data_IF_389484250635
#
_entry.id   IF_389484250635
#
_cell.length_a   1.000
_cell.length_b   1.000
_cell.length_c   1.000
_cell.angle_alpha   90.00
_cell.angle_beta   90.00
_cell.angle_gamma   90.00
#
_symmetry.space_group_name_H-M   'P 1'
#
loop_
_entity.id
_entity.type
_entity.pdbx_description
1 polymer ?
#
# COMPACT_ATOMS: atom_id res chain seq x y z
N UNK A 1 -59.80 25.17 -13.16
CA UNK A 1 -58.68 26.11 -14.00
C UNK A 1 -57.89 25.18 -14.29
N UNK A 2 -57.79 24.57 -15.58
CA UNK A 2 -57.13 23.68 -16.52
C UNK A 2 -55.57 24.35 -17.31
N UNK A 3 -54.48 24.38 -16.57
CA UNK A 3 -53.47 24.78 -17.33
C UNK A 3 -53.02 23.38 -18.34
N UNK A 4 -52.94 23.93 -19.76
CA UNK A 4 -52.63 23.74 -21.03
C UNK A 4 -50.55 23.14 -21.14
N UNK A 5 -50.39 22.29 -21.39
CA UNK A 5 -49.33 21.98 -21.78
C UNK A 5 -48.98 22.16 -23.17
N UNK A 6 -48.71 22.96 -23.83
CA UNK A 6 -48.43 22.98 -25.38
C UNK A 6 -47.36 21.50 -25.59
N UNK A 7 -47.52 21.05 -26.41
CA UNK A 7 -46.19 19.57 -27.00
C UNK A 7 -45.88 20.73 -28.09
N UNK A 8 -44.28 21.17 -28.26
CA UNK A 8 -43.89 21.52 -29.40
C UNK A 8 -43.43 20.22 -30.16
N UNK A 9 -43.95 20.47 -31.63
CA UNK A 9 -44.58 19.93 -32.52
C UNK A 9 -43.20 18.84 -33.72
N UNK A 10 -43.56 17.81 -33.75
CA UNK A 10 -42.47 16.92 -34.34
C UNK A 10 -42.71 17.29 -35.93
N UNK A 11 -40.85 17.24 -36.01
CA UNK A 11 -40.85 17.90 -37.86
C UNK A 11 -40.84 16.24 -38.35
N UNK A 12 -41.66 16.39 -39.58
CA UNK A 12 -42.14 15.15 -39.98
C UNK A 12 -40.95 14.94 -41.17
N UNK A 13 -40.32 14.24 -41.16
CA UNK A 13 -39.16 14.46 -42.76
C UNK A 13 -39.81 13.46 -43.67
N UNK A 14 -39.75 14.60 -44.63
CA UNK A 14 -39.94 13.99 -45.94
C UNK A 14 -39.37 12.93 -46.67
N UNK A 15 -40.15 11.86 -47.50
CA UNK A 15 -38.97 11.19 -48.21
C UNK A 15 -38.87 11.15 -49.29
N UNK A 16 -37.38 11.80 -49.59
CA UNK A 16 -37.39 11.98 -51.07
C UNK A 16 -36.28 11.21 -51.47
N UNK A 17 -36.30 10.11 -52.40
CA UNK A 17 -35.65 9.45 -53.04
C UNK A 17 -34.74 10.10 -53.73
N UNK A 18 -33.24 9.87 -53.46
CA UNK A 18 -32.21 10.48 -54.93
C UNK A 18 -31.21 9.52 -54.79
N UNK A 19 -31.27 8.89 -56.36
CA UNK A 19 -30.61 7.28 -56.57
C UNK A 19 -29.26 8.28 -56.79
N UNK A 20 -27.87 7.35 -56.81
CA UNK A 20 -26.84 7.43 -57.24
C UNK A 20 -25.60 8.33 -57.15
N UNK A 21 -24.96 8.67 -56.38
CA UNK A 21 -23.57 8.33 -56.74
C UNK A 21 -22.68 7.83 -55.60
N UNK A 22 -21.89 5.99 -56.31
CA UNK A 22 -20.86 5.37 -55.56
C UNK A 22 -19.44 6.58 -54.52
N UNK A 23 -19.59 6.53 -53.15
CA UNK A 23 -18.42 7.00 -53.23
C UNK A 23 -18.22 5.66 -51.84
N UNK A 24 -17.07 4.55 -52.18
CA UNK A 24 -16.57 3.79 -51.16
C UNK A 24 -16.51 4.39 -49.78
N UNK A 25 -17.14 4.63 -48.92
CA UNK A 25 -16.54 4.94 -47.40
C UNK A 25 -15.57 3.46 -47.20
N UNK A 26 -14.33 4.40 -47.57
CA UNK A 26 -13.25 3.51 -46.60
C UNK A 26 -13.74 3.66 -44.91
N UNK A 27 -14.30 2.35 -44.52
CA UNK A 27 -14.41 2.24 -43.08
C UNK A 27 -12.99 1.85 -42.53
N UNK A 28 -12.42 3.57 -42.12
CA UNK A 28 -11.49 3.62 -41.13
C UNK A 28 -11.88 2.48 -40.05
N UNK A 29 -11.17 1.34 -39.76
CA UNK A 29 -11.68 0.69 -38.64
C UNK A 29 -11.16 1.69 -37.34
N UNK A 30 -12.12 2.52 -36.71
CA UNK A 30 -11.94 3.02 -35.82
C UNK A 30 -12.38 2.29 -34.78
N UNK A 31 -11.24 1.44 -34.05
CA UNK A 31 -11.14 0.75 -33.22
C UNK A 31 -10.85 1.80 -31.89
N UNK A 32 -11.23 2.87 -31.32
CA UNK A 32 -11.11 3.90 -30.48
C UNK A 32 -10.18 3.13 -28.85
N UNK A 33 -11.13 1.79 -28.61
CA UNK A 33 -10.58 0.91 -27.77
C UNK A 33 -9.03 0.37 -27.60
N UNK A 34 -8.43 0.06 -28.85
CA UNK A 34 -7.32 -0.68 -29.17
C UNK A 34 -5.87 0.23 -28.71
N UNK A 35 -6.52 1.71 -28.10
CA UNK A 35 -5.14 2.49 -27.78
C UNK A 35 -5.48 2.94 -26.74
N UNK A 36 -5.92 2.34 -25.57
CA UNK A 36 -5.99 2.81 -24.31
C UNK A 36 -5.01 3.40 -23.69
N UNK A 37 -4.52 4.14 -23.56
CA UNK A 37 -2.85 4.54 -22.92
C UNK A 37 -3.20 4.68 -21.80
N UNK A 38 -4.35 4.24 -20.70
CA UNK A 38 -4.48 4.45 -19.69
C UNK A 38 -4.73 3.65 -18.44
N UNK A 39 -3.85 2.43 -18.98
CA UNK A 39 -3.45 1.19 -18.06
C UNK A 39 -1.79 1.52 -17.16
N UNK A 40 -0.95 2.38 -18.21
CA UNK A 40 0.05 2.76 -17.76
C UNK A 40 0.01 3.78 -16.63
N UNK A 41 -0.76 4.49 -15.95
CA UNK A 41 -0.76 5.99 -15.64
C UNK A 41 -1.98 5.17 -14.52
N UNK A 42 -3.07 4.60 -14.62
CA UNK A 42 -3.68 4.25 -13.45
C UNK A 42 -2.71 3.16 -12.44
N UNK A 43 -1.85 2.32 -12.70
CA UNK A 43 -0.93 0.94 -12.18
C UNK A 43 0.02 2.57 -11.23
N UNK A 44 0.81 3.32 -11.95
CA UNK A 44 1.30 4.30 -11.29
C UNK A 44 0.59 5.24 -9.61
N UNK A 45 -0.70 5.57 -10.08
CA UNK A 45 -1.13 6.13 -9.33
C UNK A 45 -1.99 5.16 -8.14
N UNK A 46 -1.80 3.78 -8.36
CA UNK A 46 -2.50 3.21 -7.49
C UNK A 46 -1.41 2.86 -6.61
N UNK A 47 -0.07 2.41 -7.22
CA UNK A 47 0.89 2.17 -6.62
C UNK A 47 0.95 3.64 -5.37
N UNK A 48 1.30 4.98 -5.90
CA UNK A 48 0.96 5.85 -4.79
C UNK A 48 0.19 6.29 -3.84
N UNK A 49 -1.14 5.80 -4.05
CA UNK A 49 -2.05 5.61 -3.56
C UNK A 49 -1.96 4.50 -1.90
N UNK A 50 -1.42 3.40 -2.40
CA UNK A 50 -1.49 2.44 -1.71
C UNK A 50 -0.12 3.10 -0.80
N UNK A 51 1.44 3.62 -1.17
CA UNK A 51 2.19 3.72 -0.51
C UNK A 51 1.75 5.05 0.62
N UNK A 52 1.13 6.72 0.49
CA UNK A 52 -0.09 6.93 0.93
C UNK A 52 -1.09 6.10 1.97
N UNK A 53 -1.49 5.28 1.62
CA UNK A 53 -2.64 4.66 2.68
C UNK A 53 -1.16 4.18 3.45
N UNK A 54 -0.38 3.07 3.37
CA UNK A 54 0.29 2.65 4.14
C UNK A 54 0.61 3.45 5.59
N UNK A 55 1.48 5.09 5.08
CA UNK A 55 1.79 5.27 6.08
C UNK A 55 1.16 6.65 6.71
N UNK A 56 -0.36 6.42 6.41
CA UNK A 56 -1.25 6.94 7.28
C UNK A 56 -1.46 6.47 8.38
N UNK A 57 -1.86 4.66 8.24
CA UNK A 57 -2.36 3.54 8.48
C UNK A 57 -0.89 3.94 9.96
N UNK A 58 0.25 3.34 9.79
CA UNK A 58 1.71 3.66 10.34
C UNK A 58 1.46 4.98 11.17
N UNK A 59 0.92 6.07 10.82
CA UNK A 59 1.43 7.40 11.83
C UNK A 59 0.27 7.15 12.59
N UNK A 60 -1.38 6.84 12.28
CA UNK A 60 -2.26 6.83 12.84
C UNK A 60 -2.00 5.72 14.33
N UNK A 61 -1.43 4.44 13.89
CA UNK A 61 -1.03 3.59 14.52
C UNK A 61 0.20 3.99 15.92
N UNK A 62 1.28 4.59 15.11
CA UNK A 62 2.16 5.26 16.01
C UNK A 62 1.45 6.32 17.23
N UNK A 63 0.50 7.47 17.03
CA UNK A 63 -0.17 8.04 17.19
C UNK A 63 -0.72 7.79 17.94
N UNK A 64 -1.83 6.60 18.53
CA UNK A 64 -2.83 5.48 19.14
C UNK A 64 -1.78 5.21 20.25
N UNK A 65 -0.35 4.10 19.86
CA UNK A 65 0.35 4.03 20.97
C UNK A 65 1.12 4.88 21.55
N UNK A 66 1.39 6.03 21.66
CA UNK A 66 2.06 7.13 22.41
C UNK A 66 1.34 7.76 22.87
N UNK A 67 0.06 7.95 22.81
CA UNK A 67 -1.38 8.52 23.40
C UNK A 67 -1.83 7.58 24.52
N UNK A 68 -2.06 6.62 24.20
CA UNK A 68 -2.94 5.54 25.03
C UNK A 68 -2.33 4.28 25.58
N UNK A 69 -0.77 4.37 25.37
CA UNK A 69 -0.09 3.09 26.33
C UNK A 69 0.06 3.05 27.52
N UNK A 70 -0.20 3.66 28.39
CA UNK A 70 -0.42 3.72 29.74
C UNK A 70 -1.80 4.21 30.38
N UNK A 71 -1.82 4.13 31.26
CA UNK A 71 -3.36 3.76 32.49
C UNK A 71 -3.47 4.86 33.44
N UNK A 72 -4.07 5.75 33.24
CA UNK A 72 -4.03 6.54 34.17
C UNK A 72 -4.59 6.26 35.69
N UNK A 73 -4.60 5.24 35.50
CA UNK A 73 -5.37 4.90 37.36
C UNK A 73 -4.03 4.36 37.95
N UNK A 74 -2.92 3.49 37.23
CA UNK A 74 -1.87 2.62 37.52
C UNK A 74 -1.16 4.03 37.61
N UNK A 75 -0.71 4.89 36.72
CA UNK A 75 0.35 6.21 36.91
C UNK A 75 1.20 5.28 35.55
N UNK A 76 2.48 6.17 35.59
CA UNK A 76 3.70 6.16 34.32
C UNK A 76 3.88 4.98 34.00
N UNK A 77 3.69 4.62 32.32
CA UNK A 77 4.20 3.18 32.50
C UNK A 77 5.69 2.54 33.62
N UNK A 78 5.74 1.80 33.38
CA UNK A 78 7.55 1.04 33.76
C UNK A 78 8.44 1.18 33.26
N UNK A 79 9.95 1.07 33.60
CA UNK A 79 10.83 1.26 32.63
C UNK A 79 10.48 -0.05 31.44
N UNK A 80 10.43 -1.32 31.89
CA UNK A 80 10.14 -2.47 30.49
C UNK A 80 8.92 -2.05 29.52
N UNK A 81 7.71 -1.40 30.25
CA UNK A 81 6.34 -1.20 29.19
C UNK A 81 6.92 -0.10 28.37
N UNK A 82 7.64 1.23 29.08
CA UNK A 82 8.14 1.99 28.11
C UNK A 82 9.22 1.55 26.96
N UNK A 83 9.99 0.68 26.95
CA UNK A 83 10.78 -0.04 26.33
C UNK A 83 10.14 -1.17 25.14
N UNK A 84 8.94 -1.55 25.45
CA UNK A 84 8.35 -1.82 24.53
C UNK A 84 7.21 -1.31 23.94
N UNK A 85 7.11 0.12 24.21
CA UNK A 85 6.11 0.52 23.31
C UNK A 85 7.36 1.32 22.40
N UNK A 86 8.66 1.83 23.30
CA UNK A 86 9.67 2.20 22.32
C UNK A 86 10.13 1.31 21.22
N UNK A 87 10.38 0.15 21.69
CA UNK A 87 10.43 -1.13 20.64
C UNK A 87 9.64 -0.93 19.58
N UNK A 88 8.21 -1.33 19.63
CA UNK A 88 7.26 -1.30 19.06
C UNK A 88 6.99 -0.53 17.97
N UNK A 89 7.62 1.26 18.47
CA UNK A 89 7.55 2.55 17.29
C UNK A 89 8.80 2.27 16.71
N UNK A 90 9.82 1.53 16.75
CA UNK A 90 11.12 1.16 16.25
C UNK A 90 10.43 0.82 15.16
N UNK A 91 9.73 -0.72 15.50
CA UNK A 91 9.25 -1.37 14.21
C UNK A 91 8.40 -0.74 13.36
N UNK A 92 7.60 -0.08 13.94
CA UNK A 92 6.63 0.68 12.81
C UNK A 92 7.45 1.73 12.17
N UNK A 93 8.65 2.10 12.36
CA UNK A 93 9.40 3.55 11.38
C UNK A 93 10.25 2.20 10.69
N UNK A 94 10.61 0.81 10.72
CA UNK A 94 11.33 0.20 9.91
C UNK A 94 10.06 -0.37 8.79
N UNK A 95 9.20 -0.40 9.08
CA UNK A 95 8.48 -1.05 8.53
C UNK A 95 8.54 -0.29 6.79
N UNK A 96 8.54 1.10 6.43
CA UNK A 96 8.68 1.74 5.01
C UNK A 96 9.98 1.49 4.46
N UNK A 97 11.45 0.98 5.47
CA UNK A 97 12.47 0.52 5.03
C UNK A 97 11.96 -0.47 4.37
N UNK A 98 11.54 -1.33 5.34
CA UNK A 98 11.29 -3.20 5.27
C UNK A 98 10.96 -3.03 3.43
N UNK A 99 9.51 -2.14 3.58
CA UNK A 99 8.28 -2.14 1.86
C UNK A 99 9.67 -1.67 0.77
N UNK A 100 10.15 -0.76 1.10
CA UNK A 100 11.09 -0.26 0.02
C UNK A 100 11.59 -1.49 -0.29
N UNK A 101 12.55 -1.88 0.39
CA UNK A 101 13.72 -2.74 0.02
C UNK A 101 13.27 -4.26 -0.76
N UNK A 102 12.39 -4.77 0.33
CA UNK A 102 11.22 -5.81 -0.72
C UNK A 102 10.81 -5.14 -2.25
N UNK A 103 10.28 -4.45 -2.24
CA UNK A 103 9.91 -3.90 -3.59
C UNK A 103 10.81 -3.68 -4.75
N UNK A 104 11.91 -3.39 -4.18
CA UNK A 104 13.19 -3.57 -4.88
C UNK A 104 13.98 -5.06 -4.83
N UNK A 105 13.54 -5.83 -4.42
CA UNK A 105 14.49 -7.01 -3.96
C UNK A 105 15.58 -7.04 -3.29
N UNK A 106 15.95 -5.83 -2.97
CA UNK A 106 17.03 -5.37 -2.14
C UNK A 106 16.77 -6.34 -0.35
N UNK A 107 17.25 -7.53 -0.73
CA UNK A 107 17.10 -8.54 0.56
C UNK A 107 18.13 -8.45 1.12
N UNK A 108 18.17 -8.34 2.45
CA UNK A 108 19.00 -8.60 3.13
C UNK A 108 19.68 -7.35 3.76
N UNK A 109 19.41 -5.80 3.58
CA UNK A 109 19.55 -4.30 4.03
C UNK A 109 19.92 -3.96 5.02
N UNK A 110 19.34 -4.81 5.89
CA UNK A 110 19.59 -4.54 7.70
C UNK A 110 20.53 -5.43 8.35
N UNK A 111 21.11 -6.61 7.98
CA UNK A 111 21.85 -7.45 7.62
C UNK A 111 23.72 -7.72 6.81
N UNK A 112 23.69 -6.97 5.74
CA UNK A 112 24.98 -6.51 4.85
C UNK A 112 26.06 -6.09 6.18
N UNK A 113 26.16 -6.73 7.21
CA UNK A 113 27.38 -6.58 7.86
C UNK A 113 29.21 -6.70 7.07
N UNK A 114 29.27 -5.87 6.56
CA UNK A 114 31.04 -5.69 6.14
C UNK A 114 31.17 -6.24 4.68
N UNK A 115 31.00 -5.23 3.65
CA UNK A 115 32.19 -5.56 2.80
C UNK A 115 32.47 -6.39 2.04
N UNK A 116 31.51 -7.63 2.17
CA UNK A 116 31.69 -8.70 0.96
C UNK A 116 30.74 -8.26 -0.40
N UNK A 117 29.89 -7.13 -0.89
CA UNK A 117 29.79 -6.34 -2.00
C UNK A 117 29.41 -4.76 -2.05
N UNK A 118 29.81 -3.74 -2.44
CA UNK A 118 30.29 -2.64 -2.10
C UNK A 118 29.23 -1.58 -2.14
N UNK A 119 29.44 -0.14 -1.80
CA UNK A 119 28.26 0.66 -1.85
C UNK A 119 27.89 0.68 -3.58
N UNK A 120 27.75 0.12 -4.11
CA UNK A 120 27.12 0.20 -5.65
C UNK A 120 26.34 -1.07 -5.72
N UNK A 121 25.22 -0.81 -6.17
CA UNK A 121 24.09 -2.01 -6.48
C UNK A 121 24.34 -3.28 -7.47
N UNK A 122 25.16 -3.83 -6.99
CA UNK A 122 25.64 -5.28 -7.65
C UNK A 122 24.37 -5.47 -9.16
N UNK A 123 24.91 -5.98 -10.15
CA UNK A 123 23.36 -6.34 -11.17
C UNK A 123 22.53 -7.05 -10.36
N UNK A 124 23.24 -8.27 -9.45
CA UNK A 124 22.26 -9.35 -8.59
C UNK A 124 21.29 -8.83 -7.78
N UNK A 125 21.23 -7.05 -7.46
CA UNK A 125 20.33 -7.12 -6.14
C UNK A 125 20.42 -6.94 -5.03
N UNK A 126 22.04 -6.82 -5.05
CA UNK A 126 22.01 -7.04 -3.43
C UNK A 126 22.32 -5.40 -2.88
N UNK A 127 21.29 -5.52 -1.50
CA UNK A 127 20.95 -4.61 -0.83
C UNK A 127 22.33 -3.43 -0.20
N UNK A 128 22.31 -2.44 -0.15
CA UNK A 128 23.07 -1.32 0.58
C UNK A 128 22.94 -1.63 2.14
N UNK A 129 23.74 -1.52 3.04
CA UNK A 129 23.91 -1.77 4.18
C UNK A 129 23.05 -0.36 4.80
N UNK A 130 22.02 -0.41 5.45
CA UNK A 130 21.92 1.09 5.74
C UNK A 130 21.59 1.27 7.46
N UNK A 131 22.56 1.54 8.22
CA UNK A 131 22.75 1.39 10.16
C UNK A 131 21.48 1.91 10.45
N UNK A 132 21.18 2.71 10.03
CA UNK A 132 19.96 3.90 10.49
C UNK A 132 18.42 2.77 10.48
N UNK A 133 18.45 2.09 9.67
CA UNK A 133 17.14 0.95 9.25
C UNK A 133 17.54 -0.56 10.30
N UNK A 134 18.89 -0.90 10.33
CA UNK A 134 19.53 -2.09 11.35
C UNK A 134 19.11 -1.50 12.58
N UNK A 135 19.22 -0.14 12.73
CA UNK A 135 19.06 -0.01 14.34
C UNK A 135 17.73 0.32 14.76
N UNK A 136 16.81 0.01 13.78
CA UNK A 136 15.38 -0.03 14.23
C UNK A 136 14.99 -1.64 14.22
N UNK A 137 15.43 -2.34 13.50
CA UNK A 137 15.18 -3.98 13.68
C UNK A 137 14.96 -4.27 15.24
N UNK A 138 14.23 -5.42 15.62
CA UNK A 138 14.25 -6.15 16.75
C UNK A 138 16.03 -6.99 16.91
N UNK A 139 16.21 -6.89 18.01
CA UNK A 139 17.69 -7.88 18.14
C UNK A 139 17.02 -9.42 17.85
N UNK A 140 17.90 -10.11 17.32
CA UNK A 140 17.59 -11.44 16.74
C UNK A 140 16.52 -11.29 15.83
N UNK A 141 16.07 -10.60 15.45
CA UNK A 141 15.10 -11.11 13.97
C UNK A 141 15.73 -11.28 12.84
N UNK A 142 15.43 -12.41 12.17
CA UNK A 142 15.92 -13.42 11.10
C UNK A 142 14.54 -13.12 10.44
N UNK A 143 15.22 -12.30 9.05
CA UNK A 143 13.96 -12.14 7.72
C UNK A 143 14.00 -13.57 6.84
N UNK A 144 12.99 -13.95 6.59
CA UNK A 144 12.73 -14.91 5.86
C UNK A 144 12.09 -14.52 4.57
N UNK A 145 12.70 -13.32 4.36
CA UNK A 145 12.43 -13.10 2.80
C UNK A 145 12.82 -14.05 0.99
N UNK A 146 13.89 -14.38 1.64
CA UNK A 146 14.55 -16.22 0.49
C UNK A 146 13.31 -16.87 0.66
N UNK A 147 12.41 -17.22 1.72
CA UNK A 147 11.61 -18.32 1.62
C UNK A 147 10.10 -17.67 1.27
N UNK A 148 10.37 -16.20 0.86
CA UNK A 148 8.78 -15.44 -0.08
C UNK A 148 7.97 -14.86 1.46
N UNK A 149 8.28 -14.94 2.22
CA UNK A 149 8.30 -14.59 3.59
C UNK A 149 8.69 -13.15 3.65
N UNK A 150 7.54 -11.72 3.05
CA UNK A 150 8.02 -10.60 2.91
C UNK A 150 8.49 -10.01 4.30
N UNK A 151 8.99 -8.98 4.42
CA UNK A 151 9.64 -8.94 5.93
C UNK A 151 8.74 -7.65 6.26
N UNK A 152 8.28 -6.60 5.44
CA UNK A 152 6.64 -5.78 5.74
C UNK A 152 5.96 -6.80 6.59
N UNK A 153 5.39 -7.50 6.39
CA UNK A 153 4.57 -8.57 6.87
C UNK A 153 5.10 -9.17 7.92
N UNK A 154 6.32 -9.56 8.33
CA UNK A 154 6.84 -10.23 9.41
C UNK A 154 6.62 -9.27 10.62
N UNK A 155 7.27 -7.90 9.92
CA UNK A 155 7.41 -7.09 11.00
C UNK A 155 5.77 -6.62 11.57
N UNK A 156 4.47 -6.89 11.14
CA UNK A 156 3.23 -6.60 11.66
C UNK A 156 3.12 -7.49 13.18
N UNK A 157 3.14 -8.32 13.20
CA UNK A 157 3.45 -9.69 14.03
C UNK A 157 3.98 -8.98 15.86
N UNK A 158 4.87 -8.29 15.44
CA UNK A 158 5.04 -7.66 16.90
C UNK A 158 4.02 -6.27 16.93
N UNK A 159 3.70 -5.74 16.18
CA UNK A 159 2.84 -5.00 16.37
C UNK A 159 1.35 -5.59 16.90
N UNK A 160 1.04 -6.69 16.41
CA UNK A 160 -0.29 -7.59 16.60
C UNK A 160 0.28 -7.93 18.24
N UNK A 161 1.11 -8.67 18.84
CA UNK A 161 1.44 -8.98 19.82
C UNK A 161 1.10 -7.77 20.62
N UNK A 162 1.97 -6.49 20.70
CA UNK A 162 1.95 -5.49 21.34
C UNK A 162 0.10 -4.98 21.51
N UNK A 163 -0.30 -4.95 20.79
CA UNK A 163 -2.12 -4.41 20.48
C UNK A 163 -2.59 -5.17 22.00
N UNK A 164 -1.96 -6.63 21.63
CA UNK A 164 -3.05 -8.00 22.41
C UNK A 164 -2.24 -7.86 23.63
N UNK A 165 -1.30 -7.34 24.27
CA UNK A 165 -0.25 -7.00 25.34
C UNK A 165 -0.92 -5.67 26.08
N UNK A 166 -1.46 -4.92 25.28
CA UNK A 166 -1.87 -3.52 25.81
C UNK A 166 -3.08 -3.79 26.08
N UNK A 167 -3.99 -4.56 25.19
CA UNK A 167 -5.79 -4.74 25.79
C UNK A 167 -5.24 -5.62 27.03
N UNK A 168 -4.34 -6.76 27.41
CA UNK A 168 -4.52 -7.50 28.58
C UNK A 168 -4.07 -6.32 29.86
N UNK A 169 -2.92 -5.53 29.57
CA UNK A 169 -2.42 -4.80 30.21
C UNK A 169 -3.75 -3.33 30.60
N UNK A 170 -5.04 -3.73 30.30
CA UNK A 170 -5.87 -2.40 29.72
C UNK A 170 -5.27 -0.53 29.71
N UNK A 171 -4.60 -0.77 28.71
CA UNK A 171 -4.49 0.34 27.81
C UNK A 171 -4.88 0.66 27.12
N UNK A 172 -5.39 -0.14 26.47
CA UNK A 172 -6.86 -0.22 25.04
C UNK A 172 -8.02 -1.03 25.31
N UNK A 173 -9.28 -0.41 25.51
CA UNK A 173 -10.45 -1.12 25.42
C UNK A 173 -10.43 -1.76 24.12
N UNK A 174 -11.48 -2.99 24.30
CA UNK A 174 -11.63 -3.99 23.41
C UNK A 174 -11.69 -3.48 21.66
N UNK A 175 -12.96 -2.19 21.56
CA UNK A 175 -12.99 -1.25 20.47
C UNK A 175 -12.04 -0.46 20.26
N UNK A 176 -11.16 0.02 20.82
CA UNK A 176 -9.86 0.78 20.72
C UNK A 176 -8.86 -0.34 19.72
N UNK A 177 -8.56 -1.60 20.37
CA UNK A 177 -7.61 -2.40 20.49
C UNK A 177 -8.12 -3.10 19.09
N UNK A 178 -8.91 -3.23 18.66
CA UNK A 178 -10.13 -3.56 17.47
C UNK A 178 -9.60 -2.44 16.52
N UNK A 179 -10.23 -1.34 16.60
CA UNK A 179 -9.37 -0.11 15.87
C UNK A 179 -8.53 -0.24 15.31
N UNK A 180 -7.22 -0.82 16.22
CA UNK A 180 -5.70 -0.43 15.81
C UNK A 180 -5.67 -1.69 14.69
N UNK A 181 -6.18 -3.28 14.84
CA UNK A 181 -6.31 -4.50 14.41
C UNK A 181 -6.60 -3.99 12.47
N UNK A 182 -7.81 -2.90 12.84
CA UNK A 182 -8.25 -2.60 11.35
C UNK A 182 -6.98 -1.57 10.49
N UNK A 183 -6.30 -0.95 11.30
CA UNK A 183 -5.58 -0.27 10.51
C UNK A 183 -3.99 -0.99 10.13
N UNK A 184 -3.64 -2.41 11.35
CA UNK A 184 -3.01 -3.04 10.24
C UNK A 184 -3.56 -3.46 8.97
N UNK A 185 -4.63 -4.16 9.28
CA UNK A 185 -5.43 -5.14 8.08
C UNK A 185 -5.32 -3.89 6.93
N UNK A 186 -5.97 -2.80 6.94
CA UNK A 186 -5.94 -1.75 5.87
C UNK A 186 -4.47 -1.55 5.21
N UNK A 187 -3.31 -1.07 6.41
CA UNK A 187 -1.55 -1.59 5.98
C UNK A 187 -1.70 -2.78 5.08
N UNK A 188 -1.74 -3.80 5.67
CA UNK A 188 -1.68 -5.05 4.93
C UNK A 188 -2.55 -5.23 3.07
N UNK A 189 -3.42 -4.70 2.82
CA UNK A 189 -4.29 -4.58 1.61
C UNK A 189 -3.41 -3.76 1.17
N UNK A 190 -2.73 -2.28 1.49
CA UNK A 190 -2.28 -1.45 0.85
C UNK A 190 -0.62 -2.37 0.04
N UNK A 191 -0.38 -3.15 1.29
CA UNK A 191 1.00 -3.79 0.82
C UNK A 191 0.70 -4.75 -0.13
N UNK A 192 -0.29 -5.36 -0.18
CA UNK A 192 -0.50 -6.51 -0.79
C UNK A 192 -0.84 -6.37 -2.35
N UNK A 193 -1.13 -4.87 -2.42
CA UNK A 193 -1.52 -4.15 -3.55
C UNK A 193 -0.37 -4.04 -4.72
N UNK A 194 0.70 -3.55 -4.09
CA UNK A 194 1.93 -3.07 -4.35
C UNK A 194 2.38 -3.91 -4.49
N UNK A 195 2.73 -5.43 -4.43
CA UNK A 195 3.13 -6.33 -4.18
C UNK A 195 2.87 -6.86 -5.80
N UNK A 196 1.04 -7.11 -5.42
CA UNK A 196 0.57 -7.64 -7.00
C UNK A 196 1.18 -6.65 -7.87
N UNK A 197 1.00 -5.07 -8.13
CA UNK A 197 1.58 -4.46 -9.13
C UNK A 197 3.02 -4.34 -9.25
N UNK A 198 4.00 -5.22 -8.59
CA UNK A 198 5.21 -5.12 -8.77
C UNK A 198 5.39 -6.98 -9.43
N UNK A 199 4.86 -7.87 -8.96
CA UNK A 199 4.32 -8.93 -9.67
C UNK A 199 4.17 -9.16 -11.49
N UNK A 200 3.36 -8.28 -11.83
CA UNK A 200 2.00 -8.34 -12.73
C UNK A 200 2.22 -6.91 -13.72
N UNK A 201 3.06 -7.45 -14.20
CA UNK A 201 3.73 -6.25 -15.56
C UNK A 201 2.29 -6.19 -16.06
N UNK A 202 2.51 -5.48 -17.26
CA UNK A 202 1.21 -4.93 -18.04
C UNK A 202 1.47 -6.54 -18.87
N UNK A 203 0.16 -6.90 -19.60
CA UNK A 203 0.36 -7.94 -20.30
C UNK A 203 1.08 -6.90 -21.84
N UNK A 204 2.17 -7.87 -22.14
CA UNK A 204 2.81 -7.69 -23.34
C UNK A 204 1.81 -7.87 -24.60
N UNK A 205 1.19 -8.37 -24.93
CA UNK A 205 -0.11 -8.52 -25.60
C UNK A 205 -0.47 -7.00 -25.77
N UNK A 206 -0.35 -6.51 -24.90
CA UNK A 206 -0.92 -5.09 -24.80
C UNK A 206 0.77 -3.94 -25.18
N UNK A 207 1.64 -3.70 -25.17
CA UNK A 207 2.70 -3.22 -25.57
C UNK A 207 2.79 -3.01 -27.20
#
# INVERSE_FOLDING_TARGET
MRLVFSEPTTPTLSRQNTSLQGRHHQRRLTHPHLLSSRKKPRRFWDGRNAMSTMNTCLRNLTRTIVTNSYSSTRGPPTLAEREDIERTIRILMAIPFAVKNHLRAEWGAAWAIGGAFGNDVDERGTAAYNPDYAGLLPAGLEGHEDEGLGLPYQLTFFVDGFIKRGEDRGWFNAPGASQMQAQLNTFLDAYGKMETIKLTPMPVAHL
#
